data_IF_081641411309
#
_entry.id   IF_081641411309
#
_cell.length_a   1.000
_cell.length_b   1.000
_cell.length_c   1.000
_cell.angle_alpha   90.00
_cell.angle_beta   90.00
_cell.angle_gamma   90.00
#
_symmetry.space_group_name_H-M   'P 1'
#
loop_
_entity.id
_entity.type
_entity.pdbx_description
1 polymer ?
#
# COMPACT_ATOMS: atom_id res chain seq x y z
N UNK A 1 -2.89 -4.23 12.19
CA UNK A 1 -2.75 -6.24 12.33
C UNK A 1 -2.62 -6.27 10.61
N UNK A 2 -1.78 -7.01 10.17
CA UNK A 2 -1.14 -7.39 9.42
C UNK A 2 -1.70 -9.08 8.97
N UNK A 3 -2.72 -8.90 8.43
CA UNK A 3 -3.22 -10.27 7.70
C UNK A 3 -1.71 -11.05 6.49
N UNK A 4 -1.12 -11.87 7.35
CA UNK A 4 -0.19 -12.64 6.60
C UNK A 4 -0.92 -13.31 5.55
N UNK A 5 -0.77 -13.81 4.44
CA UNK A 5 -1.09 -14.42 3.50
C UNK A 5 -0.83 -15.60 3.86
N UNK A 6 -1.67 -16.54 3.23
CA UNK A 6 -2.04 -18.04 2.77
C UNK A 6 -0.82 -18.43 3.47
N UNK A 7 -1.29 -19.19 4.36
CA UNK A 7 -0.27 -20.52 5.22
C UNK A 7 -1.14 -21.31 4.70
N UNK A 8 -1.03 -22.26 3.58
CA UNK A 8 -1.57 -23.51 2.80
C UNK A 8 -1.24 -24.70 4.23
N UNK A 9 -1.96 -25.04 4.80
CA UNK A 9 -2.12 -26.28 5.83
C UNK A 9 -1.09 -27.12 5.91
N UNK A 10 -0.27 -27.45 6.51
CA UNK A 10 0.41 -28.73 6.44
C UNK A 10 -0.18 -30.12 6.22
N UNK A 11 -0.47 -30.97 5.00
CA UNK A 11 -1.36 -32.39 5.02
C UNK A 11 0.09 -33.58 5.82
N UNK A 12 -0.44 -34.34 6.56
CA UNK A 12 0.99 -34.72 7.13
C UNK A 12 1.14 -36.06 6.39
N UNK A 13 2.40 -36.17 5.69
CA UNK A 13 3.17 -36.91 5.25
C UNK A 13 3.54 -36.97 3.72
N UNK A 14 4.59 -36.40 3.49
CA UNK A 14 6.15 -36.93 2.97
C UNK A 14 7.24 -35.65 2.69
N UNK A 15 8.14 -35.87 3.34
CA UNK A 15 9.44 -35.32 2.75
C UNK A 15 10.22 -33.94 2.68
N UNK A 16 10.73 -33.59 3.66
CA UNK A 16 11.55 -32.43 3.60
C UNK A 16 11.41 -31.76 2.56
N UNK A 17 10.22 -31.20 1.98
CA UNK A 17 9.94 -29.96 1.53
C UNK A 17 10.78 -28.78 1.41
N UNK A 18 11.79 -28.79 0.68
CA UNK A 18 12.36 -27.38 0.51
C UNK A 18 11.61 -26.12 0.31
N UNK A 19 10.65 -25.58 1.38
CA UNK A 19 9.81 -24.76 0.61
C UNK A 19 10.17 -23.71 -0.05
N UNK A 20 10.11 -23.47 -1.47
CA UNK A 20 10.59 -22.56 -2.59
C UNK A 20 9.70 -21.75 -2.07
N UNK A 21 10.41 -21.04 -1.46
CA UNK A 21 9.38 -19.73 -1.08
C UNK A 21 9.57 -18.77 -2.16
N UNK A 22 8.19 -18.49 -2.83
CA UNK A 22 7.76 -17.48 -4.01
C UNK A 22 6.71 -16.73 -3.32
N UNK A 23 6.64 -15.39 -3.54
CA UNK A 23 5.63 -14.00 -3.41
C UNK A 23 4.75 -14.06 -4.56
N UNK A 24 3.57 -14.21 -4.26
CA UNK A 24 2.85 -14.11 -5.00
C UNK A 24 1.77 -12.90 -5.23
N UNK A 25 1.98 -11.68 -5.91
CA UNK A 25 1.76 -10.58 -6.52
C UNK A 25 0.00 -10.50 -6.78
N UNK A 26 0.12 -11.65 -7.93
CA UNK A 26 -1.70 -11.89 -7.94
C UNK A 26 -2.08 -14.04 -7.54
N UNK A 27 -1.98 -13.88 -6.75
CA UNK A 27 -2.25 -15.50 -6.60
C UNK A 27 -3.13 -16.10 -7.34
N UNK A 28 -2.90 -17.44 -7.74
CA UNK A 28 -3.86 -18.35 -8.39
C UNK A 28 -5.44 -18.83 -7.97
N UNK A 29 -6.45 -17.87 -8.51
CA UNK A 29 -8.28 -17.27 -8.92
C UNK A 29 -9.17 -18.62 -9.68
N UNK A 30 -9.00 -18.56 -10.76
CA UNK A 30 -9.52 -19.76 -11.63
C UNK A 30 -9.06 -19.82 -13.01
N UNK A 31 -9.35 -20.97 -13.56
CA UNK A 31 -8.75 -21.60 -14.78
C UNK A 31 -8.92 -20.08 -15.91
N UNK A 32 -8.06 -20.25 -16.72
CA UNK A 32 -7.53 -19.45 -17.66
C UNK A 32 -7.30 -17.80 -16.72
N UNK A 33 -6.77 -18.04 -15.94
CA UNK A 33 -6.50 -16.39 -15.38
C UNK A 33 -4.99 -16.46 -15.30
N UNK A 34 -4.33 -15.70 -15.71
CA UNK A 34 -2.87 -15.27 -14.99
C UNK A 34 -2.47 -15.46 -13.80
N UNK A 35 -1.12 -15.74 -12.94
CA UNK A 35 -0.62 -16.02 -12.00
C UNK A 35 0.82 -14.89 -12.20
N UNK A 36 0.91 -14.12 -11.35
CA UNK A 36 1.96 -12.92 -11.05
C UNK A 36 2.75 -13.06 -9.74
N UNK A 37 4.11 -14.00 -10.33
CA UNK A 37 4.74 -14.16 -9.15
C UNK A 37 6.21 -14.04 -9.63
N UNK A 38 6.39 -13.61 -7.96
CA UNK A 38 7.85 -12.92 -7.72
C UNK A 38 8.82 -13.69 -7.71
N UNK A 39 10.15 -14.38 -7.96
CA UNK A 39 10.72 -15.42 -7.50
C UNK A 39 12.10 -15.20 -7.59
N UNK A 40 12.71 -15.17 -6.12
CA UNK A 40 13.82 -15.01 -5.25
C UNK A 40 14.88 -15.90 -6.80
N UNK A 41 15.80 -14.81 -6.80
CA UNK A 41 17.31 -15.55 -7.42
C UNK A 41 17.76 -16.92 -7.41
N UNK A 42 18.02 -17.32 -5.44
CA UNK A 42 18.32 -18.37 -5.53
C UNK A 42 16.98 -19.58 -5.58
N UNK A 43 15.60 -19.21 -5.74
CA UNK A 43 14.87 -20.29 -6.71
C UNK A 43 14.68 -20.06 -7.64
N UNK A 44 15.05 -19.43 -9.01
CA UNK A 44 14.78 -19.61 -10.01
C UNK A 44 14.55 -20.48 -11.27
N UNK A 45 15.90 -21.22 -10.66
CA UNK A 45 16.40 -22.72 -11.44
C UNK A 45 14.89 -23.45 -11.27
N UNK A 46 14.53 -23.96 -9.71
CA UNK A 46 14.01 -24.65 -9.29
C UNK A 46 12.67 -24.69 -10.09
N UNK A 47 12.15 -23.11 -9.91
CA UNK A 47 10.65 -22.83 -10.51
C UNK A 47 11.03 -22.96 -12.13
N UNK A 48 11.49 -22.26 -12.34
CA UNK A 48 11.24 -22.54 -14.23
C UNK A 48 11.49 -23.73 -14.73
N UNK A 49 11.95 -25.61 -13.74
CA UNK A 49 12.19 -26.27 -14.20
C UNK A 49 10.92 -26.92 -14.06
N UNK A 50 10.32 -26.27 -13.07
CA UNK A 50 8.65 -27.05 -12.70
C UNK A 50 7.77 -26.50 -13.45
N UNK A 51 8.11 -25.21 -13.94
CA UNK A 51 7.05 -24.68 -14.87
C UNK A 51 7.25 -25.35 -15.86
N UNK A 52 8.34 -25.48 -16.53
CA UNK A 52 8.69 -26.59 -17.70
C UNK A 52 8.10 -28.23 -17.79
N UNK A 53 8.59 -28.56 -16.94
CA UNK A 53 8.18 -29.95 -16.24
C UNK A 53 6.07 -30.25 -16.49
N UNK A 54 5.70 -28.95 -16.13
CA UNK A 54 4.16 -29.71 -16.30
C UNK A 54 3.95 -28.57 -17.55
N UNK A 55 4.80 -27.80 -17.88
CA UNK A 55 3.99 -27.19 -19.76
C UNK A 55 3.02 -26.15 -19.42
N UNK A 56 3.33 -25.17 -18.25
CA UNK A 56 3.06 -23.97 -17.81
C UNK A 56 3.04 -23.01 -18.91
N UNK A 57 2.95 -22.28 -19.62
CA UNK A 57 3.39 -20.75 -20.38
C UNK A 57 4.04 -19.86 -19.38
N UNK A 58 4.62 -19.31 -19.16
CA UNK A 58 5.35 -18.14 -18.41
C UNK A 58 5.99 -17.23 -19.39
N UNK A 59 6.42 -15.88 -19.00
CA UNK A 59 7.10 -14.53 -19.81
C UNK A 59 7.31 -14.52 -18.35
N UNK A 60 9.17 -13.60 -19.02
CA UNK A 60 9.33 -12.62 -17.45
C UNK A 60 8.87 -11.02 -17.65
N UNK A 61 7.88 -10.36 -17.05
CA UNK A 61 7.09 -9.25 -16.84
C UNK A 61 8.18 -8.29 -16.54
N UNK A 62 9.22 -8.62 -15.04
CA UNK A 62 10.25 -7.63 -14.64
C UNK A 62 11.37 -8.70 -14.86
N UNK A 63 12.36 -8.12 -15.13
CA UNK A 63 13.75 -9.15 -14.96
C UNK A 63 14.27 -8.57 -13.51
N UNK A 64 14.45 -7.45 -13.76
CA UNK A 64 14.77 -7.30 -12.18
C UNK A 64 14.09 -6.52 -11.08
N UNK A 65 13.62 -6.70 -10.19
CA UNK A 65 12.73 -6.27 -9.02
C UNK A 65 13.78 -4.97 -8.32
N UNK A 66 14.77 -5.77 -7.79
CA UNK A 66 15.81 -5.19 -7.45
C UNK A 66 15.99 -3.65 -8.09
N UNK A 67 16.49 -3.49 -9.23
CA UNK A 67 16.66 -2.45 -10.19
C UNK A 67 15.53 -1.94 -10.52
N UNK A 68 14.55 -2.37 -10.63
CA UNK A 68 13.07 -1.39 -10.65
C UNK A 68 12.88 -0.73 -9.72
N UNK A 69 12.89 -1.08 -8.21
CA UNK A 69 12.73 -0.32 -6.84
C UNK A 69 13.82 0.35 -6.63
N UNK A 70 15.16 -0.03 -7.32
CA UNK A 70 15.84 1.34 -6.85
C UNK A 70 15.70 2.20 -7.36
N UNK A 71 15.54 2.03 -8.99
CA UNK A 71 15.01 3.31 -9.83
C UNK A 71 14.28 3.74 -9.37
N UNK A 72 12.76 3.58 -9.16
CA UNK A 72 12.03 3.74 -8.68
C UNK A 72 12.30 4.66 -7.46
N UNK A 73 12.76 4.30 -6.70
CA UNK A 73 13.02 5.65 -5.11
C UNK A 73 14.17 6.43 -5.49
N UNK A 74 15.08 6.24 -6.54
CA UNK A 74 16.33 7.34 -6.88
C UNK A 74 14.82 8.42 -7.28
N UNK A 75 14.14 8.39 -8.66
CA UNK A 75 13.51 9.01 -9.13
C UNK A 75 12.56 10.00 -8.48
N UNK A 76 12.05 9.38 -7.51
CA UNK A 76 10.76 9.34 -6.24
C UNK A 76 12.05 10.68 -5.19
N UNK A 77 12.98 10.62 -4.99
CA UNK A 77 13.84 10.94 -3.57
C UNK A 77 14.02 12.10 -4.62
N UNK A 78 14.33 12.52 -5.44
CA UNK A 78 14.63 13.17 -6.76
C UNK A 78 13.76 14.12 -7.21
N UNK A 79 12.46 13.26 -7.41
CA UNK A 79 10.83 14.46 -7.51
C UNK A 79 10.90 15.49 -5.94
N UNK A 80 10.99 14.68 -5.03
CA UNK A 80 10.47 15.45 -3.85
C UNK A 80 11.64 16.08 -3.23
N UNK A 81 13.16 16.02 -3.83
CA UNK A 81 14.00 17.08 -3.76
C UNK A 81 13.72 18.57 -3.63
N UNK A 82 12.78 18.27 -5.31
CA UNK A 82 12.54 19.95 -5.34
C UNK A 82 11.74 20.48 -5.05
N UNK A 83 11.13 19.87 -3.86
CA UNK A 83 9.70 20.72 -3.16
C UNK A 83 10.31 20.32 -1.49
N UNK A 84 11.36 19.33 -1.30
CA UNK A 84 12.02 19.78 0.22
C UNK A 84 12.05 21.02 0.74
N UNK A 85 11.89 20.73 2.12
CA UNK A 85 11.96 21.97 2.83
C UNK A 85 10.80 23.41 2.76
N UNK A 86 9.57 22.85 1.94
CA UNK A 86 7.99 23.16 2.15
C UNK A 86 7.20 22.28 3.26
N UNK A 87 6.58 23.43 3.95
CA UNK A 87 5.89 22.22 4.98
C UNK A 87 4.92 21.60 4.09
N UNK A 88 4.68 20.62 4.96
CA UNK A 88 3.28 19.83 4.00
C UNK A 88 2.14 20.64 4.28
N UNK A 89 1.77 21.55 4.02
CA UNK A 89 0.36 22.65 3.68
C UNK A 89 -0.34 22.10 3.02
N UNK A 90 -2.05 22.23 3.07
CA UNK A 90 -2.51 21.61 2.00
C UNK A 90 -2.11 22.35 0.47
N UNK A 91 -1.81 23.84 0.91
CA UNK A 91 -2.10 24.49 -0.45
C UNK A 91 -0.21 24.00 -1.37
N UNK A 92 0.14 23.20 -0.64
CA UNK A 92 1.90 23.36 -1.15
C UNK A 92 1.92 21.82 -1.03
N UNK A 93 1.15 20.64 -1.06
CA UNK A 93 1.01 18.97 -0.71
C UNK A 93 1.47 18.96 -2.26
N UNK A 94 2.83 18.01 -2.17
CA UNK A 94 3.23 17.46 -3.48
C UNK A 94 2.52 16.42 -3.92
N UNK A 95 1.04 16.31 -4.93
CA UNK A 95 0.82 14.83 -5.00
C UNK A 95 0.91 14.06 -6.77
N UNK A 96 1.89 14.50 -6.46
CA UNK A 96 2.86 13.75 -7.34
C UNK A 96 3.87 12.89 -7.27
N UNK A 97 4.06 12.83 -6.08
CA UNK A 97 5.42 12.13 -5.61
C UNK A 97 4.92 11.28 -4.19
N UNK A 98 5.40 9.79 -4.20
CA UNK A 98 5.19 8.93 -3.15
C UNK A 98 5.44 9.87 -1.32
N UNK A 99 5.00 9.94 -0.44
CA UNK A 99 5.21 10.79 0.92
C UNK A 99 5.77 9.16 1.83
N UNK A 100 6.29 9.64 2.83
CA UNK A 100 6.64 9.34 3.90
C UNK A 100 5.93 9.45 4.65
N UNK A 101 5.40 8.56 6.02
CA UNK A 101 4.68 8.66 6.98
C UNK A 101 4.53 9.78 7.56
N UNK A 102 6.14 10.38 8.35
CA UNK A 102 5.69 11.66 8.37
C UNK A 102 4.65 12.89 7.95
N UNK A 103 5.50 12.89 6.31
CA UNK A 103 4.34 14.12 5.42
C UNK A 103 3.49 13.62 5.54
N UNK A 104 2.60 12.40 5.82
CA UNK A 104 1.62 12.07 5.93
C UNK A 104 0.84 12.43 6.76
N UNK A 105 1.55 12.09 7.84
CA UNK A 105 0.76 12.65 8.95
C UNK A 105 0.54 14.00 9.60
N UNK A 106 1.49 14.53 8.79
CA UNK A 106 1.66 16.39 8.89
C UNK A 106 0.73 17.11 8.31
N UNK A 107 0.45 16.72 6.72
CA UNK A 107 -0.36 16.62 5.88
C UNK A 107 -1.82 16.42 6.69
N UNK A 108 -2.59 15.13 7.33
CA UNK A 108 -3.69 15.88 7.66
C UNK A 108 -3.90 16.42 9.03
N UNK A 109 -3.18 16.58 9.41
CA UNK A 109 -2.75 17.54 10.94
C UNK A 109 -3.31 18.85 10.35
N UNK A 110 -2.54 19.53 9.02
CA UNK A 110 -2.72 20.43 8.15
C UNK A 110 -4.00 20.86 7.98
N UNK A 111 -4.84 19.47 7.19
CA UNK A 111 -6.03 19.60 6.49
C UNK A 111 -7.10 19.87 7.92
N UNK A 112 -6.94 19.01 8.80
CA UNK A 112 -7.68 19.57 10.37
C UNK A 112 -7.77 21.08 10.46
N UNK A 113 -6.60 21.53 10.65
CA UNK A 113 -6.32 22.76 11.60
C UNK A 113 -6.27 23.92 10.40
N UNK A 114 -6.52 23.43 8.67
CA UNK A 114 -7.07 24.72 7.74
C UNK A 114 -8.09 24.57 7.36
N UNK A 115 -9.40 23.32 7.81
CA UNK A 115 -10.77 23.20 7.67
C UNK A 115 -11.30 22.70 8.97
N UNK A 116 -10.84 23.75 10.16
CA UNK A 116 -11.84 23.20 11.38
C UNK A 116 -13.10 22.90 11.54
N UNK A 117 -13.53 23.61 10.28
CA UNK A 117 -15.15 23.89 10.01
C UNK A 117 -15.99 22.83 9.62
N UNK A 118 -15.08 21.74 8.53
CA UNK A 118 -15.09 20.68 8.15
C UNK A 118 -14.42 19.54 8.56
N UNK A 119 -13.55 19.63 9.24
CA UNK A 119 -12.73 18.55 9.06
C UNK A 119 -12.12 18.32 10.69
N UNK A 120 -12.12 16.99 11.15
CA UNK A 120 -11.87 16.46 12.71
C UNK A 120 -10.93 15.45 12.55
N UNK A 121 -10.09 15.82 13.73
CA UNK A 121 -8.72 14.66 13.75
C UNK A 121 -9.36 13.63 15.10
N UNK A 122 -8.99 12.92 14.72
CA UNK A 122 -9.11 10.94 16.22
C UNK A 122 -8.07 10.17 16.19
N UNK A 123 -7.96 9.65 17.02
CA UNK A 123 -6.96 8.59 16.93
C UNK A 123 -7.45 7.43 18.33
N UNK A 124 -8.30 6.59 17.61
CA UNK A 124 -8.77 5.31 18.94
C UNK A 124 -7.94 4.78 18.83
N UNK A 125 -6.70 4.15 18.12
CA UNK A 125 -6.11 3.24 18.06
C UNK A 125 -4.91 3.05 18.03
N UNK A 126 -4.16 2.22 18.00
CA UNK A 126 -2.21 2.34 17.68
C UNK A 126 -1.93 0.97 16.58
N UNK A 127 -1.08 1.44 16.47
CA UNK A 127 -0.17 0.09 15.58
C UNK A 127 0.58 -0.54 16.50
N UNK A 128 0.71 -1.94 16.15
CA UNK A 128 1.73 -2.87 16.94
C UNK A 128 3.16 -1.76 17.65
N UNK A 129 3.46 -1.11 16.83
CA UNK A 129 4.94 -0.52 17.12
C UNK A 129 4.82 0.56 17.91
N UNK A 130 3.54 1.19 18.13
CA UNK A 130 2.78 1.96 18.99
C UNK A 130 2.70 3.18 18.41
N UNK A 131 2.63 3.51 17.02
CA UNK A 131 2.35 4.35 16.38
C UNK A 131 0.63 4.60 16.77
N UNK A 132 0.20 5.95 16.30
CA UNK A 132 -1.62 6.56 16.85
C UNK A 132 -2.06 6.14 15.36
N UNK A 133 -3.05 5.73 15.17
CA UNK A 133 -3.86 5.50 14.18
C UNK A 133 -4.86 6.16 14.06
N UNK A 134 -4.64 7.46 12.98
CA UNK A 134 -5.28 8.79 12.94
C UNK A 134 -6.64 8.36 11.82
N UNK A 135 -7.83 8.89 12.16
CA UNK A 135 -9.03 9.17 11.61
C UNK A 135 -9.05 10.66 11.11
N UNK A 136 -9.12 10.74 9.74
CA UNK A 136 -9.55 12.45 9.19
C UNK A 136 -10.96 12.29 8.89
N UNK A 137 -12.06 13.04 9.70
CA UNK A 137 -13.34 13.08 9.10
C UNK A 137 -13.46 14.04 8.52
N UNK A 138 -14.20 14.40 7.47
CA UNK A 138 -14.87 15.51 6.84
C UNK A 138 -16.24 15.77 6.71
N UNK A 139 -16.50 16.84 6.92
CA UNK A 139 -18.36 16.91 6.77
C UNK A 139 -18.40 17.65 7.58
N UNK A 140 -20.17 18.71 7.18
CA UNK A 140 -20.61 19.82 8.26
C UNK A 140 -21.04 19.07 9.15
N UNK A 141 -21.51 19.71 10.35
CA UNK A 141 -21.94 19.47 11.55
C UNK A 141 -23.67 19.28 11.17
N UNK A 142 -24.18 18.46 11.91
CA UNK A 142 -25.52 18.13 11.58
C UNK A 142 -26.30 19.46 11.47
N UNK A 143 -27.29 19.70 10.80
CA UNK A 143 -28.33 20.81 11.50
C UNK A 143 -29.74 20.32 11.80
N UNK A 144 -30.12 19.21 11.60
CA UNK A 144 -31.64 18.02 12.15
C UNK A 144 -31.62 17.94 13.82
N UNK A 145 -30.03 17.50 13.66
CA UNK A 145 -29.90 16.41 14.96
C UNK A 145 -29.77 15.40 14.78
N UNK A 146 -30.02 15.20 13.60
CA UNK A 146 -29.91 13.57 13.19
C UNK A 146 -28.61 12.89 12.42
N UNK A 147 -28.14 12.07 12.22
CA UNK A 147 -26.98 11.62 11.51
C UNK A 147 -26.71 11.66 10.87
N UNK A 148 -25.70 12.51 10.22
CA UNK A 148 -25.20 12.67 8.29
C UNK A 148 -25.22 10.95 8.04
N UNK A 149 -25.34 10.49 7.13
CA UNK A 149 -25.12 9.96 6.04
C UNK A 149 -23.71 9.64 5.74
N UNK A 150 -22.37 8.77 6.49
CA UNK A 150 -21.06 8.66 5.74
C UNK A 150 -20.80 7.51 5.16
N UNK A 151 -19.46 7.88 4.38
CA UNK A 151 -18.84 6.75 3.76
C UNK A 151 -17.34 6.73 4.46
N UNK A 152 -17.13 5.50 4.55
CA UNK A 152 -15.70 5.04 5.41
C UNK A 152 -14.89 4.72 3.94
N UNK A 153 -13.32 5.21 3.97
CA UNK A 153 -12.84 5.06 2.86
C UNK A 153 -11.52 4.63 3.57
N UNK A 154 -10.49 3.58 3.07
CA UNK A 154 -9.40 3.32 4.42
C UNK A 154 -8.63 2.81 2.74
N UNK A 155 -7.06 3.11 3.20
CA UNK A 155 -6.21 2.50 2.51
C UNK A 155 -4.65 1.87 2.95
N UNK A 156 -3.74 1.35 2.03
CA UNK A 156 -2.60 0.92 2.90
C UNK A 156 -2.48 -0.42 4.00
N UNK A 157 -4.24 -0.78 3.55
CA UNK A 157 -3.85 -2.23 4.45
C UNK A 157 -2.40 -3.16 4.08
N UNK A 158 -2.43 -3.30 2.92
CA UNK A 158 -1.20 -3.79 2.62
C UNK A 158 0.09 -2.50 2.02
N UNK A 159 1.41 -2.93 2.98
CA UNK A 159 2.02 -1.56 2.98
C UNK A 159 2.93 -1.21 1.81
N UNK A 160 2.73 -2.61 1.18
CA UNK A 160 3.27 -2.64 -0.91
C UNK A 160 2.73 -1.61 -1.73
N UNK A 161 0.82 -1.16 -1.53
CA UNK A 161 0.04 -0.68 -2.19
C UNK A 161 0.51 1.07 -2.54
N UNK A 162 1.75 1.24 -2.68
CA UNK A 162 1.35 2.55 -2.35
C UNK A 162 0.36 3.78 -2.49
N UNK A 163 0.44 3.12 -3.92
CA UNK A 163 -0.71 3.76 -4.66
C UNK A 163 -2.26 4.04 -4.23
N UNK A 164 -2.61 3.15 -3.07
CA UNK A 164 -3.90 3.34 -2.29
C UNK A 164 -3.77 5.06 -1.62
N UNK A 165 -2.41 4.55 -0.82
CA UNK A 165 -2.50 5.80 -0.10
C UNK A 165 -2.49 7.14 -0.53
N UNK A 166 -2.04 7.79 -2.01
CA UNK A 166 -1.53 8.51 -2.81
C UNK A 166 -3.13 8.89 -2.89
N UNK A 167 -3.68 8.37 -3.65
CA UNK A 167 -5.01 8.05 -3.61
C UNK A 167 -5.98 9.07 -2.99
N UNK A 168 -6.05 8.55 -1.75
CA UNK A 168 -6.89 9.12 -0.58
C UNK A 168 -6.17 10.30 -0.12
N UNK A 169 -5.00 10.51 -0.58
CA UNK A 169 -4.48 11.77 -0.09
C UNK A 169 -4.80 12.86 -0.95
N UNK A 170 -5.10 12.76 -2.21
CA UNK A 170 -5.70 13.32 -3.34
C UNK A 170 -6.93 13.33 -3.32
N UNK A 171 -7.74 12.65 -2.61
CA UNK A 171 -9.36 12.54 -2.68
C UNK A 171 -9.90 13.42 -1.47
N UNK A 172 -8.69 13.32 -0.09
CA UNK A 172 -8.60 14.43 0.82
C UNK A 172 -8.79 15.98 0.39
N UNK A 173 -7.61 16.22 -0.48
CA UNK A 173 -7.81 17.40 -1.11
C UNK A 173 -9.14 17.67 -1.82
N UNK A 174 -9.03 16.88 -2.84
CA UNK A 174 -10.75 17.24 -3.42
C UNK A 174 -11.80 17.64 -2.87
N UNK A 175 -11.84 17.04 -1.70
CA UNK A 175 -13.38 17.21 -0.86
C UNK A 175 -12.99 18.14 0.55
N UNK A 176 -11.82 18.79 0.70
CA UNK A 176 -11.58 19.90 1.51
C UNK A 176 -11.77 21.08 1.28
#
# INVERSE_FOLDING_TARGET
>A
MCWSGYALGQWPGQGSCSTTQVDFWKPPSHVNQTVDVHVPRDNLSAVLDLLQQHSIPYHTMIGNVRQAVEKHMQDNHKARARTAGRPARVNDFDFSVYHEWNEIDDFITDVQQTYPQIASLSSEAATFEGRSIKTLKLGKPSTSGETNPAIWIDAAIHCREWISTATVLYAIDQVS
#
